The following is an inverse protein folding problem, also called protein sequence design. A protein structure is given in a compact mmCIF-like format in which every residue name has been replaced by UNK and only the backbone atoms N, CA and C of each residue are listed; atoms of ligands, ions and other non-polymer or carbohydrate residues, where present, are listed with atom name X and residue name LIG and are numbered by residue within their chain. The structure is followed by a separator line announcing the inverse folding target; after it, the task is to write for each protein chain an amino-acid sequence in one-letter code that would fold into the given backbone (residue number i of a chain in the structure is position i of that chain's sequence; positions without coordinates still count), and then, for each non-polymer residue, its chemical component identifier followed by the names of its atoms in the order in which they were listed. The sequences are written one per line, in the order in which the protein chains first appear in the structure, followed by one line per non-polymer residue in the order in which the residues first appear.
data_IF_021417897344
#
_entry.id   IF_021417897344
#
_cell.length_a   1.000
_cell.length_b   1.000
_cell.length_c   1.000
_cell.angle_alpha   90.00
_cell.angle_beta   90.00
_cell.angle_gamma   90.00
#
_symmetry.space_group_name_H-M   'P 1'
#
loop_
_entity.id
_entity.type
_entity.pdbx_description
1 polymer ?
#
# COMPACT_ATOMS: atom_id res chain seq x y z
N UNK A 1 -20.41 18.81 15.14
CA UNK A 1 -19.71 18.21 14.65
C UNK A 1 -19.75 16.78 13.84
N UNK A 2 -19.90 16.50 12.40
CA UNK A 2 -20.16 15.71 12.34
C UNK A 2 -18.55 15.15 11.92
N UNK A 3 -18.23 13.68 12.86
CA UNK A 3 -17.30 13.09 12.32
C UNK A 3 -17.12 12.11 11.33
N UNK A 4 -16.01 12.69 10.55
CA UNK A 4 -16.26 11.74 9.15
C UNK A 4 -15.32 10.96 9.36
N UNK A 5 -15.76 9.95 9.57
CA UNK A 5 -15.18 8.87 9.57
C UNK A 5 -14.34 8.08 8.58
N UNK A 6 -13.14 7.94 8.14
CA UNK A 6 -12.57 7.15 7.00
C UNK A 6 -12.89 6.04 7.37
N UNK A 7 -13.63 5.79 5.90
CA UNK A 7 -14.41 3.93 5.96
C UNK A 7 -13.43 3.26 5.51
N UNK A 8 -12.72 3.43 4.80
CA UNK A 8 -11.68 2.70 3.76
C UNK A 8 -10.51 3.02 3.63
N UNK A 9 -9.54 1.70 3.65
CA UNK A 9 -8.07 2.38 3.65
C UNK A 9 -6.96 1.01 3.07
N UNK A 10 -6.01 1.50 2.76
CA UNK A 10 -5.00 0.13 2.19
C UNK A 10 -4.33 -0.92 3.72
N UNK A 11 -3.90 -1.98 3.73
CA UNK A 11 -3.60 -2.90 4.65
C UNK A 11 -2.32 -3.42 4.41
N UNK A 12 -1.02 -3.25 4.48
CA UNK A 12 0.35 -3.03 3.39
C UNK A 12 1.27 -4.57 4.21
N UNK A 13 1.47 -5.96 4.08
CA UNK A 13 2.29 -6.68 4.63
C UNK A 13 3.77 -6.42 3.35
N UNK A 14 4.22 -5.68 4.35
CA UNK A 14 5.73 -5.17 4.21
C UNK A 14 6.81 -6.30 3.89
N UNK A 15 6.69 -7.46 4.69
CA UNK A 15 7.53 -8.73 5.42
C UNK A 15 7.42 -9.34 3.65
N UNK A 16 6.51 -9.92 2.91
CA UNK A 16 6.75 -10.45 1.81
C UNK A 16 7.04 -9.28 0.27
N UNK A 17 7.27 -8.07 0.65
CA UNK A 17 7.41 -6.84 -0.53
C UNK A 17 8.73 -7.58 -1.34
N UNK A 18 8.48 -7.67 -2.64
CA UNK A 18 9.79 -8.15 -2.98
C UNK A 18 10.54 -6.94 -3.76
N UNK A 19 9.95 -6.25 -3.78
CA UNK A 19 10.73 -4.51 -4.37
C UNK A 19 10.33 -4.41 -5.99
N UNK A 20 9.38 -5.50 -6.60
CA UNK A 20 9.34 -5.46 -8.26
C UNK A 20 8.71 -3.96 -8.71
N UNK A 21 8.28 -2.73 -8.17
CA UNK A 21 7.80 -1.57 -8.28
C UNK A 21 6.11 -1.58 -9.33
N UNK A 22 5.88 -2.63 -9.61
CA UNK A 22 4.60 -3.04 -10.28
C UNK A 22 3.37 -1.89 -9.68
N UNK A 23 3.21 -1.94 -7.94
CA UNK A 23 2.23 -0.56 -7.71
C UNK A 23 2.29 0.41 -8.07
N UNK A 24 3.70 0.81 -8.63
CA UNK A 24 4.38 2.54 -8.46
C UNK A 24 4.00 2.71 -10.06
N UNK A 25 4.03 1.32 -10.91
CA UNK A 25 4.37 2.07 -12.79
C UNK A 25 2.38 1.62 -12.57
N UNK A 26 1.70 0.37 -12.15
CA UNK A 26 0.09 0.67 -12.31
C UNK A 26 -0.55 1.57 -11.66
N UNK A 27 -0.38 2.00 -10.65
CA UNK A 27 -1.05 3.61 -10.28
C UNK A 27 -0.56 4.71 -11.32
N UNK A 28 0.49 4.61 -11.74
CA UNK A 28 1.24 5.41 -13.22
C UNK A 28 -0.06 5.56 -14.17
N UNK A 29 0.00 4.78 -14.64
CA UNK A 29 -0.51 3.88 -15.85
C UNK A 29 -2.55 4.28 -15.67
N UNK A 30 -2.82 3.91 -14.16
CA UNK A 30 -4.30 4.30 -14.66
C UNK A 30 -4.36 6.03 -14.13
N UNK A 31 -3.97 6.23 -13.66
CA UNK A 31 -4.22 8.35 -13.79
C UNK A 31 -3.36 9.09 -14.58
N UNK A 32 -2.13 7.91 -15.55
CA UNK A 32 -1.55 9.08 -16.56
C UNK A 32 -0.49 9.92 -16.02
N UNK A 33 -0.20 9.59 -14.55
CA UNK A 33 1.03 10.74 -14.12
C UNK A 33 1.99 10.53 -15.16
N UNK A 34 2.68 11.91 -14.80
CA UNK A 34 4.32 12.00 -15.37
C UNK A 34 5.04 10.70 -14.90
N UNK A 35 6.16 10.40 -14.96
CA UNK A 35 7.49 9.58 -14.57
C UNK A 35 7.83 10.12 -13.42
N UNK A 36 8.08 9.21 -12.24
CA UNK A 36 8.25 9.77 -10.88
C UNK A 36 7.13 10.24 -10.30
N UNK A 37 6.15 10.45 -10.76
CA UNK A 37 4.86 10.56 -10.03
C UNK A 37 4.19 9.17 -9.63
N UNK A 38 3.48 9.17 -8.74
CA UNK A 38 2.60 7.67 -8.16
C UNK A 38 1.99 8.04 -7.18
N UNK A 39 0.59 7.51 -7.21
CA UNK A 39 0.72 7.22 -5.48
C UNK A 39 0.94 6.18 -4.43
N UNK A 40 2.16 5.59 -5.12
CA UNK A 40 2.61 4.20 -4.36
C UNK A 40 4.28 4.67 -4.63
N UNK A 41 4.87 4.47 -3.94
CA UNK A 41 6.49 4.36 -3.50
C UNK A 41 7.12 3.61 -2.78
N UNK A 42 7.58 2.40 -3.31
CA UNK A 42 8.41 1.40 -2.50
C UNK A 42 9.75 2.01 -2.27
N UNK A 43 9.91 2.20 -1.21
CA UNK A 43 11.28 2.47 -0.78
C UNK A 43 12.23 1.27 -0.26
N UNK A 44 13.28 1.25 -0.47
CA UNK A 44 14.31 0.10 -0.05
C UNK A 44 15.10 0.20 1.14
N UNK A 45 14.75 -0.18 2.64
CA UNK A 45 15.50 0.06 3.71
C UNK A 45 16.60 -1.14 3.91
N UNK A 46 18.11 -0.12 4.41
CA UNK A 46 18.89 -1.11 5.11
C UNK A 46 18.57 -1.19 6.30
N UNK A 47 18.40 -2.14 7.10
CA UNK A 47 18.54 -1.96 8.93
C UNK A 47 20.10 -2.36 8.99
N UNK A 48 20.62 -1.74 9.68
CA UNK A 48 22.25 -2.51 10.40
C UNK A 48 21.56 -2.89 11.80
N UNK A 49 21.62 -4.14 11.62
CA UNK A 49 21.55 -5.11 12.74
C UNK A 49 22.92 -5.41 13.48
N UNK A 50 23.10 -5.36 14.97
CA UNK A 50 24.18 -5.91 16.09
C UNK A 50 24.65 -7.25 15.26
N UNK A 51 26.15 -6.99 15.61
CA UNK A 51 26.87 -8.46 14.70
C UNK A 51 27.07 -8.09 13.66
N UNK A 52 27.50 -7.23 13.07
CA UNK A 52 27.19 -6.78 11.44
C UNK A 52 26.45 -7.26 10.41
N UNK A 53 24.97 -7.41 10.95
CA UNK A 53 24.08 -8.17 10.10
C UNK A 53 23.36 -7.40 10.09
N UNK A 54 23.02 -7.10 8.24
CA UNK A 54 22.17 -6.35 7.65
C UNK A 54 20.92 -6.85 7.24
N UNK A 55 19.73 -6.21 7.68
CA UNK A 55 18.41 -6.75 6.77
C UNK A 55 17.63 -5.71 5.74
N UNK A 56 17.89 -6.21 4.80
CA UNK A 56 17.04 -5.60 3.71
C UNK A 56 15.83 -5.25 4.05
N UNK A 57 14.75 -4.55 3.55
CA UNK A 57 13.31 -4.28 3.52
C UNK A 57 12.91 -3.60 2.23
N UNK A 58 12.09 -4.21 1.48
CA UNK A 58 11.03 -2.99 0.28
C UNK A 58 10.00 -2.76 1.60
N UNK A 59 9.55 -1.50 1.62
CA UNK A 59 8.52 -1.00 1.91
C UNK A 59 7.25 -0.10 1.15
N UNK A 60 6.46 -0.73 0.35
CA UNK A 60 5.43 -0.19 -0.78
C UNK A 60 4.73 0.88 0.59
N UNK A 61 4.86 2.12 0.09
CA UNK A 61 3.58 3.03 0.78
C UNK A 61 2.98 3.75 -0.15
N UNK A 62 1.43 4.67 0.34
CA UNK A 62 1.31 5.47 -0.46
C UNK A 62 1.63 6.82 -0.09
N UNK A 63 1.71 7.45 -1.11
CA UNK A 63 1.91 8.98 -1.64
C UNK A 63 0.65 10.12 -1.25
N UNK A 64 1.12 11.15 -0.44
CA UNK A 64 -0.11 12.20 -0.98
C UNK A 64 -1.17 12.12 -2.18
N UNK A 65 -0.76 11.71 -3.71
CA UNK A 65 -1.70 11.34 -4.54
C UNK A 65 -2.47 10.36 -4.43
N UNK A 66 -2.25 9.28 -3.55
CA UNK A 66 -3.19 8.40 -3.29
C UNK A 66 -4.43 8.66 -2.70
N UNK A 67 -5.81 7.97 -3.65
CA UNK A 67 -6.84 8.32 -3.73
C UNK A 67 -7.50 7.42 -3.68
N UNK A 68 -7.28 6.14 -3.41
CA UNK A 68 -7.93 4.45 -3.01
C UNK A 68 -8.56 4.45 -3.95
N UNK A 69 -8.25 4.63 -5.34
CA UNK A 69 -8.27 4.43 -6.69
C UNK A 69 -10.20 4.34 -6.65
N UNK A 70 -10.57 5.59 -6.44
CA UNK A 70 -12.36 5.91 -6.39
C UNK A 70 -12.99 5.09 -7.12
N UNK A 71 -12.13 5.80 -8.44
CA UNK A 71 -12.96 5.13 -10.03
C UNK A 71 -13.13 3.93 -9.91
N UNK A 72 -12.11 2.97 -9.99
CA UNK A 72 -12.20 1.79 -9.73
C UNK A 72 -13.41 0.73 -8.82
N UNK A 73 -12.78 1.39 -7.68
CA UNK A 73 -13.76 0.55 -6.15
C UNK A 73 -14.95 1.24 -6.13
N UNK A 74 -15.12 2.50 -6.84
CA UNK A 74 -17.00 2.27 -7.25
C UNK A 74 -17.51 1.47 -7.83
N UNK A 75 -16.68 1.01 -9.28
CA UNK A 75 -17.11 -0.21 -10.24
C UNK A 75 -16.78 -1.63 -9.76
N UNK A 76 -16.48 -1.88 -8.16
CA UNK A 76 -15.99 -3.22 -7.47
C UNK A 76 -15.04 -3.48 -8.25
N UNK A 77 -14.26 -2.82 -8.84
CA UNK A 77 -12.84 -3.43 -8.66
C UNK A 77 -11.94 -3.22 -8.19
N UNK A 78 -10.57 -4.05 -8.00
CA UNK A 78 -9.87 -4.08 -6.82
C UNK A 78 -8.68 -2.83 -7.18
N UNK A 79 -8.34 -2.09 -6.58
CA UNK A 79 -7.31 -0.61 -6.45
C UNK A 79 -6.16 -1.44 -7.70
N UNK A 80 -5.68 -0.51 -8.05
CA UNK A 80 -4.29 -0.88 -9.10
C UNK A 80 -3.45 -1.87 -8.58
N UNK A 81 -2.94 -1.04 -7.09
CA UNK A 81 -1.72 -1.25 -6.65
C UNK A 81 -2.23 -2.92 -6.27
N UNK A 82 -3.40 -3.13 -5.86
CA UNK A 82 -3.58 -4.53 -5.23
C UNK A 82 -3.76 -5.70 -6.64
N UNK A 83 -4.63 -4.90 -7.44
CA UNK A 83 -4.47 -5.75 -8.64
C UNK A 83 -3.46 -6.36 -8.99
N UNK A 84 -2.28 -5.30 -9.43
CA UNK A 84 -0.72 -5.75 -9.74
C UNK A 84 0.32 -6.21 -8.79
N UNK A 85 -0.32 -6.57 -7.51
CA UNK A 85 0.56 -6.82 -6.53
C UNK A 85 0.71 -8.54 -6.42
N UNK A 86 1.99 -8.68 -7.24
CA UNK A 86 2.46 -10.43 -7.48
C UNK A 86 2.88 -11.01 -6.57
N UNK A 87 2.88 -10.21 -5.18
CA UNK A 87 2.97 -10.61 -3.82
C UNK A 87 2.07 -11.09 -2.75
N UNK A 88 1.18 -10.33 -3.89
CA UNK A 88 -0.58 -9.67 -2.98
C UNK A 88 -0.32 -8.88 -1.43
N UNK A 89 0.61 -7.90 -1.28
CA UNK A 89 1.16 -7.65 -0.27
C UNK A 89 -0.09 -6.17 0.17
N UNK A 90 -0.62 -5.80 -0.97
CA UNK A 90 -1.73 -4.37 -0.67
C UNK A 90 -2.90 -5.20 -0.75
N UNK A 91 -3.41 -4.22 0.37
CA UNK A 91 -5.09 -4.97 0.23
C UNK A 91 -5.94 -3.41 0.42
N UNK A 92 -7.00 -3.01 -0.56
CA UNK A 92 -7.78 -2.46 -0.22
C UNK A 92 -8.97 -2.91 0.63
N UNK A 93 -10.16 -2.30 1.03
CA UNK A 93 -11.01 -2.40 2.33
C UNK A 93 -11.52 -1.32 3.26
N UNK A 94 -12.61 -2.07 4.03
CA UNK A 94 -12.87 -1.25 5.31
C UNK A 94 -11.82 -0.73 6.04
N UNK A 95 -11.54 -0.18 6.90
CA UNK A 95 -10.31 0.23 8.09
C UNK A 95 -11.09 -0.80 9.13
N UNK A 96 -12.41 -1.32 9.78
CA UNK A 96 -12.43 -2.52 10.34
C UNK A 96 -11.95 -3.42 10.03
N UNK A 97 -12.25 -3.69 8.82
CA UNK A 97 -12.17 -5.59 8.13
C UNK A 97 -10.42 -5.77 8.32
N UNK A 98 -10.26 -4.53 7.63
CA UNK A 98 -8.33 -4.23 7.43
C UNK A 98 -7.42 -4.74 8.73
N UNK A 99 -8.14 -3.97 9.96
CA UNK A 99 -7.43 -3.77 11.40
C UNK A 99 -7.74 -4.92 12.28
N UNK A 100 -9.13 -5.94 11.96
CA UNK A 100 -9.18 -7.35 12.31
C UNK A 100 -8.14 -8.36 11.40
N UNK A 101 -8.15 -7.71 10.14
CA UNK A 101 -6.73 -9.16 9.53
C UNK A 101 -5.56 -8.89 10.13
N UNK A 102 -5.24 -7.29 10.58
CA UNK A 102 -3.96 -6.69 10.60
C UNK A 102 -3.52 -8.28 12.43
N UNK A 103 -4.64 -8.01 13.29
CA UNK A 103 -4.04 -8.84 14.32
C UNK A 103 -3.68 -10.20 14.06
N UNK A 104 -3.82 -10.59 12.87
CA UNK A 104 -3.29 -12.01 12.86
C UNK A 104 -1.81 -12.11 12.19
N UNK A 105 -1.42 -11.08 12.18
CA UNK A 105 0.41 -11.21 11.33
C UNK A 105 0.39 -9.78 11.75
N UNK A 106 1.90 -10.37 12.24
CA UNK A 106 3.43 -8.95 12.32
C UNK A 106 3.49 -8.49 10.81
N UNK A 107 4.50 -6.87 11.19
CA UNK A 107 4.83 -6.51 9.77
C UNK A 107 3.82 -5.99 8.99
N UNK A 108 2.78 -5.61 9.39
CA UNK A 108 1.57 -4.94 8.57
C UNK A 108 1.53 -3.17 8.76
N UNK A 109 1.04 -2.88 7.95
CA UNK A 109 0.85 -1.69 8.06
C UNK A 109 -0.70 -0.88 7.56
N UNK A 110 -1.39 -0.61 8.43
CA UNK A 110 -2.84 0.01 8.17
C UNK A 110 -3.08 1.48 7.72
N UNK A 111 -3.02 1.83 6.43
CA UNK A 111 -2.79 3.09 6.22
C UNK A 111 -4.05 3.52 5.74
N UNK A 112 -4.78 4.84 6.52
CA UNK A 112 -5.86 5.49 5.60
C UNK A 112 -5.59 6.47 5.32
N UNK A 113 -6.24 7.18 4.33
CA UNK A 113 -5.97 8.73 3.91
C UNK A 113 -6.50 10.03 4.40
N UNK A 114 -6.29 11.20 4.26
CA UNK A 114 -7.09 12.15 5.15
C UNK A 114 -8.35 12.60 4.42
#
# INVERSE_FOLDING_TARGET
MSEKKHEYGLLIDYEYCTGCHACTVACAQEYGWPAGMSGMRVTEIVQNLPRDKAYLTFIPFPTELCVLCAARTKKRLPTACEQHCMARVIKYGRVEDLAKEMTGKAKMVLWVPR
#
